data_IF_580523986441
#
_entry.id   IF_580523986441
#
_cell.length_a   1.000
_cell.length_b   1.000
_cell.length_c   1.000
_cell.angle_alpha   90.00
_cell.angle_beta   90.00
_cell.angle_gamma   90.00
#
_symmetry.space_group_name_H-M   'P 1'
#
loop_
_entity.id
_entity.type
_entity.pdbx_description
1 polymer ?
#
# COMPACT_ATOMS: atom_id res chain seq x y z
N UNK A 1 25.59 -12.65 -16.46
CA UNK A 1 24.57 -12.09 -15.19
C UNK A 1 25.70 -10.73 -14.92
N UNK A 2 24.32 -9.95 -14.84
CA UNK A 2 24.67 -8.00 -15.41
C UNK A 2 25.54 -7.85 -13.99
N UNK A 3 27.01 -7.66 -13.90
CA UNK A 3 27.75 -6.91 -12.79
C UNK A 3 27.46 -5.86 -12.09
N UNK A 4 26.84 -4.83 -13.06
CA UNK A 4 26.76 -3.19 -12.99
C UNK A 4 25.92 -2.97 -11.69
N UNK A 5 26.84 -2.05 -10.66
CA UNK A 5 26.10 -1.22 -9.70
C UNK A 5 24.61 -0.99 -10.10
N UNK A 6 23.63 -0.76 -9.20
CA UNK A 6 22.73 -0.36 -9.88
C UNK A 6 22.81 1.22 -8.52
N UNK A 7 22.54 2.45 -9.27
CA UNK A 7 22.61 3.41 -8.35
C UNK A 7 21.55 3.51 -7.50
N UNK A 8 21.40 4.42 -6.58
CA UNK A 8 19.95 4.76 -6.03
C UNK A 8 19.56 6.30 -6.79
N UNK A 9 18.72 6.37 -6.85
CA UNK A 9 17.64 7.21 -7.61
C UNK A 9 16.96 8.11 -6.68
N UNK A 10 16.55 9.62 -6.71
CA UNK A 10 15.41 9.87 -5.82
C UNK A 10 14.05 9.97 -6.94
N UNK A 11 14.27 9.80 -7.44
CA UNK A 11 12.50 9.70 -8.31
C UNK A 11 12.54 8.50 -8.83
N UNK A 12 12.96 7.24 -8.30
CA UNK A 12 12.69 6.29 -8.46
C UNK A 12 12.43 5.15 -6.97
N UNK A 13 11.43 5.21 -6.40
CA UNK A 13 10.99 4.78 -5.21
C UNK A 13 11.86 3.63 -5.31
N UNK A 14 11.71 2.74 -5.59
CA UNK A 14 12.39 1.21 -5.42
C UNK A 14 13.73 1.43 -6.02
N UNK A 15 14.91 2.59 -6.44
CA UNK A 15 16.17 2.41 -6.30
C UNK A 15 17.04 1.83 -5.31
N UNK A 16 16.43 2.51 -3.98
CA UNK A 16 17.54 2.05 -2.87
C UNK A 16 17.30 0.50 -2.54
N UNK A 17 16.19 -0.04 -2.47
CA UNK A 17 15.85 -1.77 -2.41
C UNK A 17 17.02 -2.57 -3.53
N UNK A 18 16.43 -1.79 -4.36
CA UNK A 18 17.03 -2.50 -5.65
C UNK A 18 18.77 -2.35 -5.42
N UNK A 19 19.53 -1.38 -5.48
CA UNK A 19 20.55 -1.27 -4.89
C UNK A 19 21.01 -1.97 -3.91
N UNK A 20 20.56 -2.17 -2.79
CA UNK A 20 20.70 -3.34 -2.02
C UNK A 20 20.83 -4.35 -2.19
N UNK A 21 20.23 -4.63 -2.59
CA UNK A 21 19.70 -6.21 -3.62
C UNK A 21 20.66 -6.74 -4.30
N UNK A 22 21.26 -5.74 -5.08
CA UNK A 22 22.17 -6.04 -5.91
C UNK A 22 23.37 -5.85 -5.14
N UNK A 23 23.78 -5.32 -4.42
CA UNK A 23 24.97 -5.03 -3.37
C UNK A 23 25.36 -6.14 -2.56
N UNK A 24 24.17 -6.86 -1.95
CA UNK A 24 24.32 -8.25 -1.20
C UNK A 24 24.60 -9.28 -2.35
N UNK A 25 23.92 -9.77 -3.52
CA UNK A 25 24.26 -10.20 -4.18
C UNK A 25 25.73 -10.71 -5.20
N UNK A 26 26.02 -9.82 -5.06
CA UNK A 26 28.03 -9.19 -5.74
C UNK A 26 28.28 -8.92 -4.28
N UNK A 27 28.14 -9.31 -2.91
CA UNK A 27 29.23 -9.66 -2.13
C UNK A 27 30.66 -10.18 -2.25
N UNK A 28 30.45 -11.42 -2.69
CA UNK A 28 31.74 -12.23 -3.05
C UNK A 28 32.48 -11.16 -4.29
N UNK A 29 32.24 -11.17 -4.61
CA UNK A 29 33.00 -9.96 -5.98
C UNK A 29 32.99 -8.86 -5.62
N UNK A 30 32.49 -7.81 -4.63
CA UNK A 30 33.45 -7.03 -4.08
C UNK A 30 34.56 -7.66 -3.20
N UNK A 31 34.31 -8.49 -2.42
CA UNK A 31 35.86 -9.52 -1.52
C UNK A 31 36.97 -9.36 -2.84
N UNK A 32 36.63 -9.92 -4.00
CA UNK A 32 37.63 -10.87 -4.84
C UNK A 32 38.12 -9.16 -5.21
N UNK A 33 37.41 -8.20 -5.72
CA UNK A 33 37.71 -6.36 -6.21
C UNK A 33 38.65 -5.76 -5.46
N UNK A 34 38.32 -5.94 -3.99
CA UNK A 34 38.85 -5.30 -2.88
C UNK A 34 40.28 -5.54 -2.96
N UNK A 35 40.07 -7.08 -2.72
CA UNK A 35 41.94 -7.82 -2.48
C UNK A 35 42.72 -7.66 -3.55
N UNK A 36 42.04 -7.17 -5.03
CA UNK A 36 42.94 -7.14 -6.52
C UNK A 36 43.54 -5.58 -6.62
N UNK A 37 42.43 -5.09 -5.89
CA UNK A 37 43.02 -3.58 -6.35
C UNK A 37 43.76 -2.50 -4.54
N UNK A 38 43.78 -3.65 -4.03
CA UNK A 38 43.89 -2.94 -2.38
C UNK A 38 43.69 -2.00 -1.98
N UNK A 39 41.58 -2.22 -1.80
CA UNK A 39 40.64 -1.36 -1.26
C UNK A 39 40.02 -1.98 -0.12
N UNK A 40 40.69 -2.98 0.86
CA UNK A 40 39.95 -3.21 1.47
C UNK A 40 39.22 -2.59 2.42
N UNK A 41 39.27 -1.37 3.35
CA UNK A 41 38.63 -0.72 4.06
C UNK A 41 37.17 0.16 3.37
N UNK A 42 36.87 -0.40 1.90
CA UNK A 42 35.51 -0.05 1.07
C UNK A 42 34.61 -1.51 1.59
N UNK A 43 35.16 -2.44 2.31
CA UNK A 43 33.97 -3.58 2.30
C UNK A 43 33.70 -3.35 3.58
N UNK A 44 32.13 -3.74 3.35
CA UNK A 44 31.25 -3.51 4.65
C UNK A 44 31.74 -4.91 5.66
N UNK A 45 31.17 -4.52 6.96
CA UNK A 45 31.50 -5.44 8.00
C UNK A 45 30.10 -5.86 7.87
N UNK A 46 30.52 -7.71 8.78
CA UNK A 46 29.81 -8.75 8.59
C UNK A 46 28.34 -7.95 9.73
N UNK A 47 28.66 -7.17 10.26
CA UNK A 47 27.28 -6.04 10.81
C UNK A 47 26.77 -5.13 9.86
N UNK A 48 26.94 -4.44 8.90
CA UNK A 48 26.80 -3.93 8.23
C UNK A 48 25.98 -4.56 7.06
N UNK A 49 26.71 -5.80 6.82
CA UNK A 49 25.62 -6.88 6.05
C UNK A 49 24.39 -6.80 6.76
N UNK A 50 24.49 -7.35 7.78
CA UNK A 50 23.37 -7.77 8.61
C UNK A 50 22.62 -6.61 8.51
N UNK A 51 23.13 -5.28 8.54
CA UNK A 51 21.85 -4.19 8.56
C UNK A 51 21.55 -4.28 7.20
N UNK A 52 21.93 -4.44 6.22
CA UNK A 52 21.65 -4.57 4.72
C UNK A 52 20.33 -5.88 4.60
N UNK A 53 20.53 -6.61 5.28
CA UNK A 53 19.19 -7.77 5.31
C UNK A 53 18.17 -7.29 6.16
N UNK A 54 18.43 -6.29 7.33
CA UNK A 54 17.46 -6.01 7.90
C UNK A 54 16.78 -5.01 7.10
N UNK A 55 17.44 -3.94 6.28
CA UNK A 55 16.82 -3.21 5.35
C UNK A 55 16.00 -3.42 4.03
N UNK A 56 16.55 -4.73 3.68
CA UNK A 56 16.03 -5.79 2.62
C UNK A 56 14.83 -6.47 2.99
N UNK A 57 14.84 -6.97 4.29
CA UNK A 57 13.77 -7.36 4.85
C UNK A 57 12.38 -6.74 5.04
N UNK A 58 12.71 -4.90 5.85
CA UNK A 58 11.80 -4.29 6.17
C UNK A 58 10.96 -3.56 4.67
N UNK A 59 11.98 -3.58 3.91
CA UNK A 59 11.41 -2.77 2.88
C UNK A 59 10.94 -3.63 1.02
N UNK A 60 11.37 -4.98 1.66
CA UNK A 60 10.56 -6.11 0.26
C UNK A 60 9.07 -5.24 0.12
N UNK A 61 8.53 -5.84 1.37
CA UNK A 61 6.93 -4.99 0.78
C UNK A 61 6.35 -4.30 0.03
N UNK A 62 7.12 -3.09 0.61
CA UNK A 62 7.04 -2.02 0.26
C UNK A 62 7.71 -1.98 -1.70
N UNK A 63 8.13 -2.96 -1.91
CA UNK A 63 8.85 -2.69 -3.24
C UNK A 63 8.28 -3.64 -4.49
N UNK A 64 7.46 -4.38 -3.52
CA UNK A 64 6.54 -5.70 -4.13
C UNK A 64 4.96 -5.04 -4.69
N UNK A 65 4.31 -4.19 -3.64
CA UNK A 65 3.25 -3.53 -4.04
C UNK A 65 3.62 -2.59 -4.73
N UNK A 66 4.57 -1.97 -4.92
CA UNK A 66 4.77 -0.94 -5.84
C UNK A 66 5.26 -0.94 -7.49
N UNK A 67 5.53 -2.73 -7.55
CA UNK A 67 6.41 -2.98 -8.35
C UNK A 67 4.79 -3.87 -9.21
N UNK A 68 3.98 -4.36 -8.32
CA UNK A 68 2.98 -5.09 -9.18
C UNK A 68 1.70 -4.62 -8.88
N UNK A 69 1.31 -3.48 -8.05
CA UNK A 69 0.43 -2.79 -8.44
C UNK A 69 0.30 -1.85 -10.00
N UNK A 70 1.00 -1.94 -10.57
CA UNK A 70 1.24 -0.68 -11.84
C UNK A 70 0.85 -2.20 -12.76
N UNK A 71 1.67 -3.37 -12.72
CA UNK A 71 1.33 -4.16 -13.68
C UNK A 71 -0.30 -4.74 -14.12
N UNK A 72 -1.14 -4.29 -13.09
CA UNK A 72 -1.95 -5.41 -12.99
C UNK A 72 -2.89 -4.16 -13.97
N UNK A 73 -4.17 -5.10 -15.09
CA UNK A 73 -4.79 -4.22 -15.78
C UNK A 73 -6.09 -3.87 -15.40
N UNK A 74 -6.13 -4.64 -14.20
CA UNK A 74 -7.73 -4.49 -13.43
C UNK A 74 -7.23 -3.18 -12.42
N UNK A 75 -8.89 -2.57 -12.18
CA UNK A 75 -9.24 -1.93 -11.41
C UNK A 75 -8.30 -1.84 -9.75
N UNK A 76 -7.54 -1.04 -8.88
CA UNK A 76 -6.25 -1.27 -8.26
C UNK A 76 -7.06 -1.15 -6.76
N UNK A 77 -8.14 0.57 -6.96
CA UNK A 77 -8.05 1.07 -5.83
C UNK A 77 -9.00 0.56 -4.61
N UNK A 78 -9.43 -0.63 -4.78
CA UNK A 78 -10.11 -1.55 -3.97
C UNK A 78 -9.09 -2.65 -3.13
N UNK A 79 -7.63 -2.72 -2.97
CA UNK A 79 -6.58 -3.16 -2.79
C UNK A 79 -5.43 -1.89 -1.79
N UNK A 80 -5.70 -0.62 -2.12
CA UNK A 80 -5.31 0.26 -1.09
C UNK A 80 -5.26 -0.07 -0.05
N UNK A 81 -6.83 -0.05 1.08
CA UNK A 81 -6.54 -0.08 2.18
C UNK A 81 -6.20 -1.58 2.71
N UNK A 82 -6.03 -2.56 2.06
CA UNK A 82 -5.49 -4.19 2.72
C UNK A 82 -4.33 -3.96 2.20
N UNK A 83 -3.61 -3.02 1.48
CA UNK A 83 -2.13 -2.81 1.25
C UNK A 83 -1.53 -1.85 2.48
N UNK A 84 -2.06 -1.08 2.84
CA UNK A 84 -1.82 -0.06 4.39
C UNK A 84 -1.67 -0.69 4.92
N UNK A 85 -2.80 -1.51 5.55
CA UNK A 85 -3.10 -2.06 6.76
C UNK A 85 -1.67 -3.51 6.91
N UNK A 86 -1.31 -4.41 5.95
CA UNK A 86 -0.27 -4.94 5.93
C UNK A 86 0.81 -4.62 5.87
N UNK A 87 1.07 -3.29 5.20
CA UNK A 87 2.74 -2.40 5.23
C UNK A 87 2.88 -2.11 7.06
N UNK A 88 1.62 -1.63 7.46
CA UNK A 88 1.35 -1.23 8.71
C UNK A 88 1.84 -2.16 9.88
N UNK A 89 1.00 -3.65 9.91
CA UNK A 89 1.30 -4.64 10.87
C UNK A 89 2.92 -4.84 10.35
N UNK A 90 3.38 -5.05 8.74
CA UNK A 90 4.82 -5.72 9.07
C UNK A 90 5.82 -4.62 9.98
N UNK A 91 5.54 -3.03 9.52
CA UNK A 91 6.33 -2.36 10.35
C UNK A 91 6.81 -2.59 12.02
N UNK A 92 4.94 -2.51 12.63
CA UNK A 92 5.08 -2.82 13.48
C UNK A 92 5.26 -3.80 14.10
N UNK A 93 5.13 -4.93 13.47
CA UNK A 93 6.16 -6.26 13.67
C UNK A 93 7.43 -6.37 13.80
N UNK A 94 8.22 -5.76 13.15
CA UNK A 94 9.58 -5.10 12.83
C UNK A 94 9.88 -4.44 14.08
N UNK A 95 8.96 -3.01 14.49
CA UNK A 95 9.54 -2.28 15.79
C UNK A 95 9.34 -3.28 16.87
N UNK A 96 8.41 -3.93 16.99
CA UNK A 96 8.19 -5.06 17.89
C UNK A 96 9.41 -6.25 18.23
N UNK A 97 9.70 -6.42 17.67
CA UNK A 97 11.16 -7.48 17.68
C UNK A 97 12.46 -6.50 17.62
N UNK A 98 12.52 -5.12 17.36
CA UNK A 98 13.79 -4.39 17.36
C UNK A 98 13.66 -3.53 19.12
N UNK A 99 12.39 -3.55 19.96
CA UNK A 99 12.05 -2.91 21.07
C UNK A 99 13.33 -3.56 22.15
N UNK A 100 13.66 -4.73 21.83
CA UNK A 100 13.98 -6.04 22.96
C UNK A 100 15.13 -6.27 22.49
N UNK A 101 16.16 -5.11 21.64
CA UNK A 101 17.30 -4.87 21.33
C UNK A 101 18.08 -4.17 22.01
N UNK A 102 19.17 -3.96 22.09
CA UNK A 102 19.88 -3.09 23.03
C UNK A 102 21.11 -2.57 22.34
N UNK A 103 21.53 -2.94 21.03
CA UNK A 103 22.34 -3.17 20.17
C UNK A 103 22.52 -1.77 19.38
N UNK A 104 23.14 -0.59 19.49
CA UNK A 104 23.75 0.94 19.10
C UNK A 104 22.44 0.81 18.00
N UNK A 105 23.38 -0.49 16.60
CA UNK A 105 22.78 0.17 15.49
C UNK A 105 21.33 -0.66 15.21
N UNK A 106 20.17 -1.32 15.77
CA UNK A 106 19.43 -1.67 16.44
C UNK A 106 18.48 -0.97 16.81
N UNK A 107 19.01 -0.01 17.57
CA UNK A 107 18.04 1.38 18.21
C UNK A 107 17.94 2.00 16.89
N UNK A 108 19.05 2.45 16.51
CA UNK A 108 18.69 3.84 14.84
C UNK A 108 18.06 2.95 13.95
N UNK A 109 17.52 1.59 13.68
CA UNK A 109 17.00 0.52 13.35
C UNK A 109 15.51 0.90 13.35
N UNK A 110 15.38 0.80 14.98
CA UNK A 110 13.92 1.26 15.32
C UNK A 110 13.42 2.91 15.50
N UNK A 111 14.67 3.67 15.33
CA UNK A 111 14.55 5.18 14.96
C UNK A 111 13.74 5.46 13.50
N UNK A 112 14.70 4.76 12.61
CA UNK A 112 14.61 5.06 11.26
C UNK A 112 12.84 3.96 10.91
N UNK A 113 12.53 2.87 11.68
CA UNK A 113 11.45 2.34 11.33
C UNK A 113 10.40 3.10 11.79
N UNK A 114 10.73 3.65 13.09
CA UNK A 114 9.49 4.95 13.76
C UNK A 114 9.21 5.93 12.82
N UNK A 115 10.29 6.64 12.23
CA UNK A 115 10.53 7.46 11.35
C UNK A 115 9.69 7.37 10.51
N UNK A 116 9.60 5.99 9.40
CA UNK A 116 9.00 5.24 8.28
C UNK A 116 7.56 5.16 8.70
N UNK A 117 7.09 4.74 9.65
CA UNK A 117 6.06 4.16 10.42
C UNK A 117 5.16 5.68 10.28
N UNK A 118 5.79 6.96 10.25
CA UNK A 118 4.82 8.07 10.56
C UNK A 118 4.51 8.36 9.17
N UNK A 119 5.71 8.60 8.52
CA UNK A 119 5.71 8.53 6.88
C UNK A 119 4.43 8.10 6.12
N UNK A 120 4.40 6.45 7.03
CA UNK A 120 3.20 5.60 6.06
C UNK A 120 1.86 6.53 6.23
N UNK A 121 1.79 6.34 7.82
CA UNK A 121 0.05 7.27 8.40
C UNK A 121 0.21 8.35 7.74
N UNK A 122 1.04 9.56 7.63
CA UNK A 122 0.87 10.91 6.68
C UNK A 122 0.29 10.34 5.49
N UNK A 123 0.92 10.00 4.89
CA UNK A 123 0.40 9.05 3.08
C UNK A 123 -0.73 8.49 3.34
N UNK A 124 -1.19 7.72 4.73
CA UNK A 124 -2.86 7.01 4.80
C UNK A 124 -3.26 8.25 4.97
N UNK A 125 -3.34 9.23 5.66
CA UNK A 125 -3.92 10.49 6.15
C UNK A 125 -4.45 10.71 5.17
N UNK A 126 -3.57 10.81 4.27
CA UNK A 126 -3.73 11.52 2.60
C UNK A 126 -4.80 10.95 2.00
N UNK A 127 -4.54 9.41 2.10
CA UNK A 127 -5.55 8.72 0.74
C UNK A 127 -6.77 8.47 1.61
N UNK A 128 -7.16 9.05 2.82
CA UNK A 128 -8.24 9.08 3.75
C UNK A 128 -9.04 10.08 3.35
N UNK A 129 -8.56 11.53 2.94
CA UNK A 129 -9.03 13.05 2.48
C UNK A 129 -9.22 12.64 1.43
N UNK A 130 -9.24 11.66 0.34
CA UNK A 130 -9.65 11.72 -1.13
C UNK A 130 -10.63 11.89 -1.70
N UNK A 131 -11.29 13.03 -2.33
CA UNK A 131 -12.44 13.13 -2.84
C UNK A 131 -13.18 11.99 -2.68
N UNK A 132 -14.23 12.26 -1.53
CA UNK A 132 -15.25 11.66 -1.49
C UNK A 132 -15.65 9.79 -1.33
N UNK A 133 -14.75 9.60 -0.39
CA UNK A 133 -14.40 8.07 -0.17
C UNK A 133 -14.13 7.08 -1.04
N UNK A 134 -13.16 7.25 -2.31
CA UNK A 134 -13.27 7.09 -3.69
C UNK A 134 -12.52 4.97 -3.38
N UNK A 135 -11.74 5.34 -2.32
CA UNK A 135 -11.12 3.90 -1.97
C UNK A 135 -12.00 2.99 -0.90
N UNK A 136 -12.39 3.39 -0.67
CA UNK A 136 -13.60 3.00 0.27
C UNK A 136 -14.74 2.30 -0.25
N UNK A 137 -15.23 3.60 -1.14
CA UNK A 137 -16.09 2.52 -2.15
C UNK A 137 -16.27 1.46 -2.69
N UNK A 138 -14.78 2.44 -3.24
CA UNK A 138 -14.25 0.61 -4.15
C UNK A 138 -13.82 -0.60 -3.28
N UNK A 139 -13.70 -0.42 -2.10
CA UNK A 139 -13.51 -1.91 -1.36
C UNK A 139 -14.68 -2.22 -1.27
N UNK A 140 -15.96 -1.52 -1.02
CA UNK A 140 -17.23 -1.86 -0.84
C UNK A 140 -17.63 -2.56 -2.12
N UNK A 141 -17.88 -2.01 -3.26
CA UNK A 141 -17.94 -2.42 -4.39
C UNK A 141 -17.70 -3.60 -5.20
N UNK A 142 -16.18 -4.01 -4.45
CA UNK A 142 -15.41 -4.81 -4.88
C UNK A 142 -16.09 -6.18 -4.50
N UNK A 143 -16.57 -7.28 -5.57
CA UNK A 143 -16.93 -8.76 -5.41
C UNK A 143 -16.29 -9.61 -3.90
N UNK A 144 -14.74 -9.01 -3.99
CA UNK A 144 -13.88 -10.06 -3.29
C UNK A 144 -14.26 -9.68 -1.78
N UNK A 145 -14.39 -8.49 -1.42
CA UNK A 145 -14.26 -7.76 -0.24
C UNK A 145 -15.50 -7.71 0.13
N UNK A 146 -16.33 -7.02 -0.02
CA UNK A 146 -18.11 -6.47 -0.41
C UNK A 146 -17.95 -6.14 1.16
N UNK A 147 -19.05 -5.84 1.67
CA UNK A 147 -18.90 -5.42 3.11
C UNK A 147 -18.44 -6.07 4.09
N UNK A 148 -17.87 -7.33 4.34
CA UNK A 148 -17.77 -8.04 5.04
C UNK A 148 -15.89 -7.61 5.50
N UNK A 149 -15.27 -6.55 4.42
CA UNK A 149 -13.79 -6.38 4.95
C UNK A 149 -13.78 -5.04 6.13
N UNK A 150 -15.05 -4.13 6.22
CA UNK A 150 -15.04 -3.17 6.98
C UNK A 150 -15.32 -3.85 8.18
N UNK A 151 -15.99 -4.90 8.44
CA UNK A 151 -16.41 -5.31 9.97
C UNK A 151 -15.63 -6.12 10.53
N UNK A 152 -14.11 -6.02 9.97
CA UNK A 152 -12.85 -6.33 11.21
C UNK A 152 -12.41 -5.38 12.00
N UNK A 153 -12.08 -6.41 13.29
CA UNK A 153 -11.51 -5.36 14.64
C UNK A 153 -10.41 -4.42 13.76
N UNK A 154 -9.97 -4.19 12.46
CA UNK A 154 -9.10 -2.66 11.70
C UNK A 154 -9.98 -1.64 11.51
N UNK A 155 -11.62 -1.80 12.06
CA UNK A 155 -11.83 -0.33 11.36
C UNK A 155 -12.90 0.02 12.83
N UNK A 156 -13.09 0.97 13.03
CA UNK A 156 -13.94 2.04 14.24
C UNK A 156 -15.79 1.33 13.81
N UNK A 157 -16.25 2.26 14.61
CA UNK A 157 -18.11 1.98 14.47
C UNK A 157 -17.91 3.05 13.32
N UNK A 158 -17.50 4.38 13.96
CA UNK A 158 -17.53 5.55 13.25
C UNK A 158 -17.19 6.05 11.43
N UNK A 159 -16.12 5.03 11.17
CA UNK A 159 -15.73 4.88 9.92
C UNK A 159 -16.76 3.70 9.15
N UNK A 160 -17.23 2.95 9.80
CA UNK A 160 -17.76 2.16 8.97
C UNK A 160 -19.10 3.19 8.66
N UNK A 161 -19.87 4.02 9.51
CA UNK A 161 -21.14 4.08 9.24
C UNK A 161 -20.72 5.77 8.10
N UNK A 162 -19.54 6.09 8.27
CA UNK A 162 -19.12 7.04 6.96
C UNK A 162 -19.09 6.58 5.56
N UNK A 163 -18.24 5.60 5.71
CA UNK A 163 -18.72 4.49 4.50
C UNK A 163 -19.88 4.03 3.88
N UNK A 164 -20.65 3.37 4.76
CA UNK A 164 -21.87 3.25 4.76
C UNK A 164 -22.85 4.42 4.11
N UNK A 165 -22.92 6.05 4.68
CA UNK A 165 -23.58 6.96 4.24
C UNK A 165 -23.03 7.27 2.68
N UNK A 166 -21.56 7.54 2.24
CA UNK A 166 -20.93 8.21 1.38
C UNK A 166 -21.29 6.85 0.32
N UNK A 167 -21.14 5.36 0.45
CA UNK A 167 -21.74 4.14 -0.63
C UNK A 167 -23.24 4.27 -0.62
N UNK A 168 -24.06 4.61 0.05
CA UNK A 168 -25.80 5.35 -0.23
C UNK A 168 -25.55 6.11 -1.24
N UNK A 169 -24.94 7.34 -0.69
CA UNK A 169 -25.17 8.53 -1.47
C UNK A 169 -24.53 8.87 -2.84
N UNK A 170 -23.50 7.54 -3.15
CA UNK A 170 -23.06 7.42 -4.65
C UNK A 170 -23.95 6.33 -5.38
N UNK A 171 -24.20 5.41 -4.70
CA UNK A 171 -25.72 4.61 -4.97
C UNK A 171 -26.71 5.60 -5.56
N UNK A 172 -27.38 6.76 -5.03
CA UNK A 172 -28.35 7.33 -4.85
C UNK A 172 -28.17 7.99 -6.15
N UNK A 173 -26.59 8.54 -6.18
CA UNK A 173 -26.72 9.50 -7.16
C UNK A 173 -26.56 8.93 -8.57
N UNK A 174 -26.23 7.98 -8.26
CA UNK A 174 -26.01 7.07 -9.61
C UNK A 174 -27.38 6.34 -10.38
N UNK A 175 -27.88 6.13 -9.19
CA UNK A 175 -29.36 5.70 -9.86
C UNK A 175 -30.41 7.04 -9.81
N UNK A 176 -30.12 8.45 -9.19
CA UNK A 176 -30.74 9.51 -10.01
C UNK A 176 -30.18 10.13 -11.13
N UNK A 177 -29.25 9.46 -11.69
CA UNK A 177 -28.67 9.97 -12.86
C UNK A 177 -29.09 8.82 -14.06
N UNK A 178 -29.17 7.60 -13.73
CA UNK A 178 -30.30 6.55 -13.87
C UNK A 178 -31.37 6.39 -14.40
N UNK A 179 -32.73 6.63 -13.18
CA UNK A 179 -33.39 7.81 -13.32
C UNK A 179 -33.74 8.78 -14.27
N UNK A 180 -33.36 9.84 -13.96
CA UNK A 180 -33.22 10.76 -15.09
C UNK A 180 -33.07 10.63 -16.69
N UNK A 181 -31.99 9.73 -16.79
CA UNK A 181 -32.21 9.67 -17.99
C UNK A 181 -32.87 8.64 -18.61
N UNK A 182 -33.67 7.42 -17.65
CA UNK A 182 -34.72 6.78 -17.87
C UNK A 182 -35.66 7.60 -17.97
N UNK A 183 -35.80 8.88 -17.32
CA UNK A 183 -37.03 9.85 -17.83
C UNK A 183 -37.07 10.58 -18.85
N UNK A 184 -35.58 11.16 -19.21
CA UNK A 184 -35.30 11.07 -20.48
C UNK A 184 -35.36 10.62 -21.78
N UNK A 185 -35.28 8.93 -22.03
CA UNK A 185 -35.59 8.21 -22.66
C UNK A 185 -36.97 7.97 -22.57
N UNK A 186 -37.61 8.22 -21.21
CA UNK A 186 -39.16 7.86 -21.59
C UNK A 186 -40.47 8.78 -21.45
N UNK A 187 -39.38 10.27 -21.93
CA UNK A 187 -40.09 11.47 -22.21
C UNK A 187 -40.81 10.92 -23.50
N UNK A 188 -40.80 9.81 -24.49
CA UNK A 188 -41.14 9.05 -25.57
C UNK A 188 -41.92 8.08 -25.56
N UNK A 189 -41.94 7.66 -24.46
CA UNK A 189 -43.13 6.10 -24.18
C UNK A 189 -44.04 6.63 -22.48
N UNK A 190 -44.92 7.24 -22.90
CA UNK A 190 -45.78 6.50 -21.16
C UNK A 190 -45.74 5.67 -20.39
N UNK A 191 -45.28 4.97 -20.11
CA UNK A 191 -45.59 4.07 -19.22
C UNK A 191 -44.53 3.30 -18.09
N UNK A 192 -44.76 3.69 -16.81
CA UNK A 192 -43.78 3.29 -15.61
C UNK A 192 -44.42 3.54 -14.14
N UNK A 193 -45.51 3.60 -13.89
CA UNK A 193 -46.08 4.08 -12.91
C UNK A 193 -45.92 3.06 -11.62
N UNK A 194 -45.48 2.27 -12.12
CA UNK A 194 -45.17 0.44 -11.17
C UNK A 194 -43.74 -0.06 -10.87
N UNK A 195 -42.90 0.42 -11.40
CA UNK A 195 -41.49 -0.31 -10.97
C UNK A 195 -40.71 0.38 -9.79
N UNK A 196 -41.11 1.92 -8.99
CA UNK A 196 -40.61 2.33 -7.88
C UNK A 196 -40.72 1.68 -6.74
N UNK A 197 -41.58 0.71 -6.71
CA UNK A 197 -42.21 0.00 -5.27
C UNK A 197 -41.18 -0.89 -4.74
N UNK A 198 -40.57 -1.49 -5.88
CA UNK A 198 -40.54 -2.92 -5.91
C UNK A 198 -38.68 -2.76 -5.20
N UNK A 199 -38.18 -1.76 -5.29
CA UNK A 199 -36.86 -1.92 -4.90
C UNK A 199 -35.98 -1.04 -3.47
N UNK A 200 -37.28 -0.61 -2.65
CA UNK A 200 -37.24 0.56 -1.28
C UNK A 200 -37.39 -0.73 -0.59
N UNK A 201 -38.40 -2.30 -0.55
CA UNK A 201 -38.39 -3.31 0.43
C UNK A 201 -37.53 -4.54 0.17
N UNK A 202 -36.26 -4.25 0.11
CA UNK A 202 -35.22 -5.69 0.95
C UNK A 202 -34.39 -5.14 1.01
#
# INVERSE_FOLDING_TARGET
MKIVPIQDVKTRWNSTFLMLRRAKRLRAIFSLFCAEYDCEEMLLSEQEWRQIDYLLYITEPFFDYTSQLPKTRDVTAHYVFKIYNKLFDHLEQSQAQLRRKRVPWKKQMLEALEAGRSKLDEYYSQADDIRGNLYAISTMLAPVNKFKFFLSSDWDQKWRDICRLAFKQALCKKVRVLILNIYRHLTTTRQIGKICIIFAIN
#
